data_IF_964853891719
#
_entry.id   IF_964853891719
#
_cell.length_a   1.000
_cell.length_b   1.000
_cell.length_c   1.000
_cell.angle_alpha   90.00
_cell.angle_beta   90.00
_cell.angle_gamma   90.00
#
_symmetry.space_group_name_H-M   'P 1'
#
loop_
_entity.id
_entity.type
_entity.pdbx_description
1 polymer ?
#
# COMPACT_ATOMS: atom_id res chain seq x y z
N UNK A 1 5.13 52.76 -54.96
CA UNK A 1 5.87 51.93 -54.26
C UNK A 1 4.89 50.34 -54.15
N UNK A 2 5.46 49.52 -55.01
CA UNK A 2 4.85 48.33 -55.33
C UNK A 2 5.26 47.12 -54.04
N UNK A 3 4.51 46.23 -53.25
CA UNK A 3 4.90 45.78 -51.83
C UNK A 3 5.44 44.29 -52.58
N UNK A 4 6.48 44.00 -51.30
CA UNK A 4 7.05 42.87 -51.62
C UNK A 4 6.34 41.42 -52.06
N UNK A 5 6.83 40.56 -53.25
CA UNK A 5 5.98 39.55 -53.18
C UNK A 5 6.07 38.67 -52.06
N UNK A 6 4.75 38.43 -51.42
CA UNK A 6 4.45 37.34 -49.85
C UNK A 6 4.73 35.96 -50.45
N UNK A 7 6.38 35.45 -50.21
CA UNK A 7 6.75 34.38 -50.70
C UNK A 7 5.80 33.29 -50.46
N UNK A 8 5.17 32.28 -51.54
CA UNK A 8 4.36 31.29 -51.43
C UNK A 8 4.87 30.23 -50.31
N UNK A 9 3.99 29.86 -49.43
CA UNK A 9 4.74 29.05 -48.05
C UNK A 9 4.98 27.73 -49.01
N UNK A 10 5.72 27.17 -49.12
CA UNK A 10 6.21 25.98 -49.95
C UNK A 10 5.55 24.90 -48.80
N UNK A 11 4.78 24.04 -49.79
CA UNK A 11 4.41 22.40 -49.22
C UNK A 11 5.84 21.47 -48.36
N UNK A 12 6.97 21.72 -48.72
CA UNK A 12 8.13 21.68 -48.02
C UNK A 12 8.48 22.57 -46.36
N UNK A 13 8.14 23.90 -46.28
CA UNK A 13 7.97 24.76 -45.46
C UNK A 13 6.77 23.99 -44.60
N UNK A 14 5.52 23.80 -44.60
CA UNK A 14 4.89 23.13 -43.76
C UNK A 14 5.36 21.99 -43.27
N UNK A 15 5.78 21.09 -44.02
CA UNK A 15 6.28 19.64 -43.40
C UNK A 15 6.93 20.20 -42.50
N UNK A 16 8.54 20.91 -42.82
CA UNK A 16 9.52 21.38 -41.62
C UNK A 16 8.52 21.62 -40.28
N UNK A 17 8.17 22.44 -40.60
CA UNK A 17 6.84 23.37 -39.44
C UNK A 17 6.74 22.11 -38.73
N UNK A 18 5.83 21.10 -38.96
CA UNK A 18 5.36 20.00 -39.07
C UNK A 18 6.06 19.42 -38.12
N UNK A 19 7.24 18.97 -39.01
CA UNK A 19 8.20 17.66 -38.32
C UNK A 19 8.99 18.65 -36.63
N UNK A 20 9.15 19.92 -36.93
CA UNK A 20 9.73 20.59 -35.74
C UNK A 20 8.53 20.73 -34.62
N UNK A 21 7.02 21.12 -35.09
CA UNK A 21 6.15 21.32 -34.16
C UNK A 21 6.08 19.48 -33.69
N UNK A 22 6.14 18.53 -34.21
CA UNK A 22 6.00 16.98 -33.90
C UNK A 22 7.64 16.73 -32.19
N UNK A 23 8.51 17.05 -32.98
CA UNK A 23 9.72 17.24 -32.19
C UNK A 23 9.75 17.98 -31.05
N UNK A 24 9.25 19.45 -31.23
CA UNK A 24 8.81 19.98 -29.48
C UNK A 24 7.97 19.37 -29.22
N UNK A 25 7.33 18.49 -28.98
CA UNK A 25 6.32 17.81 -28.32
C UNK A 25 6.49 16.82 -27.52
N UNK A 26 7.50 15.92 -28.76
CA UNK A 26 8.18 14.72 -28.05
C UNK A 26 9.34 14.87 -27.19
N UNK A 27 9.71 15.90 -27.23
CA UNK A 27 10.96 16.79 -25.73
C UNK A 27 9.85 17.33 -24.97
N UNK A 28 9.43 18.01 -25.30
CA UNK A 28 8.22 18.66 -23.88
C UNK A 28 8.04 17.11 -23.21
N UNK A 29 7.18 16.24 -23.84
CA UNK A 29 6.78 14.81 -23.22
C UNK A 29 8.17 14.18 -22.64
N UNK A 30 9.06 13.90 -23.13
CA UNK A 30 10.37 13.01 -22.26
C UNK A 30 10.59 13.80 -21.09
N UNK A 31 10.72 15.36 -20.95
CA UNK A 31 10.71 15.78 -20.23
C UNK A 31 10.14 15.91 -19.06
N UNK A 32 8.49 16.31 -19.22
CA UNK A 32 7.76 15.93 -18.26
C UNK A 32 7.62 14.35 -17.93
N UNK A 33 7.93 13.17 -18.66
CA UNK A 33 7.70 12.32 -18.19
C UNK A 33 8.82 11.83 -17.38
N UNK A 34 10.06 12.39 -17.48
CA UNK A 34 11.53 12.21 -16.36
C UNK A 34 10.92 12.84 -14.75
N UNK A 35 10.29 14.44 -15.22
CA UNK A 35 9.37 14.80 -13.99
C UNK A 35 8.58 14.21 -12.96
N UNK A 36 7.77 13.18 -13.91
CA UNK A 36 6.81 12.61 -13.45
C UNK A 36 7.38 11.48 -12.49
N UNK A 37 8.31 10.41 -13.33
CA UNK A 37 8.93 9.57 -13.27
C UNK A 37 9.55 10.09 -11.66
N UNK A 38 10.76 11.04 -11.04
CA UNK A 38 10.79 11.53 -10.40
C UNK A 38 10.21 12.44 -9.33
N UNK A 39 9.38 12.92 -9.37
CA UNK A 39 8.04 12.92 -8.45
C UNK A 39 7.43 11.79 -7.98
N UNK A 40 7.43 11.40 -8.22
CA UNK A 40 6.22 9.74 -8.58
C UNK A 40 7.63 8.54 -7.58
N UNK A 41 9.10 8.82 -7.52
CA UNK A 41 9.77 7.82 -7.12
C UNK A 41 9.79 8.63 -5.11
N UNK A 42 9.87 10.28 -5.29
CA UNK A 42 10.37 10.79 -4.34
C UNK A 42 8.55 11.04 -3.61
N UNK A 43 7.94 11.18 -4.04
CA UNK A 43 6.08 10.50 -3.18
C UNK A 43 6.14 8.92 -2.55
N UNK A 44 6.71 8.02 -3.35
CA UNK A 44 6.99 6.60 -2.77
C UNK A 44 7.55 6.47 -2.08
N UNK A 45 9.32 7.16 -2.20
CA UNK A 45 10.28 7.26 -1.21
C UNK A 45 9.46 8.09 0.36
N UNK A 46 9.03 9.06 -0.08
CA UNK A 46 8.58 9.58 1.21
C UNK A 46 7.09 9.20 2.16
N UNK A 47 6.61 8.82 1.22
CA UNK A 47 5.19 7.44 1.71
C UNK A 47 5.83 6.22 2.10
N UNK A 48 6.66 5.81 1.63
CA UNK A 48 7.14 4.59 2.37
C UNK A 48 7.86 5.10 3.63
N UNK A 49 8.95 5.78 3.51
CA UNK A 49 9.12 6.52 4.56
C UNK A 49 8.28 7.04 5.66
N UNK A 50 7.09 7.85 5.60
CA UNK A 50 6.11 8.16 6.19
C UNK A 50 5.57 6.74 7.11
N UNK A 51 5.13 6.18 6.30
CA UNK A 51 4.47 4.48 6.45
C UNK A 51 5.19 3.65 7.72
N UNK A 52 6.29 3.98 7.13
CA UNK A 52 7.63 3.02 8.00
C UNK A 52 7.68 3.88 9.59
N UNK A 53 7.65 5.28 9.45
CA UNK A 53 7.35 6.32 10.81
C UNK A 53 5.99 6.11 11.27
N UNK A 54 5.21 5.99 11.25
CA UNK A 54 3.48 5.69 11.35
C UNK A 54 3.38 4.74 12.06
N UNK A 55 3.88 3.35 11.08
CA UNK A 55 4.26 1.84 12.44
C UNK A 55 4.77 1.69 13.07
N UNK A 56 5.97 2.32 13.34
CA UNK A 56 6.86 2.67 14.47
C UNK A 56 6.31 3.20 15.95
N UNK A 57 5.03 4.65 15.60
CA UNK A 57 4.58 4.91 16.26
C UNK A 57 3.13 4.05 16.49
N UNK A 58 2.43 3.66 15.69
CA UNK A 58 1.54 2.35 15.99
C UNK A 58 1.67 1.75 17.14
N UNK A 59 3.17 1.00 16.46
CA UNK A 59 3.91 0.09 17.64
C UNK A 59 3.83 0.72 18.97
N UNK A 60 4.82 1.98 18.97
CA UNK A 60 4.75 2.88 20.24
C UNK A 60 3.15 2.68 21.00
N UNK A 61 1.99 3.28 20.32
CA UNK A 61 0.68 3.77 20.67
C UNK A 61 0.33 2.34 21.34
N UNK A 62 0.62 1.16 20.55
CA UNK A 62 -0.21 -0.39 21.11
C UNK A 62 0.36 -0.49 22.20
N UNK A 63 2.04 -0.24 22.03
CA UNK A 63 2.78 -0.49 23.62
C UNK A 63 2.36 0.40 24.88
N UNK A 64 1.90 1.74 24.13
CA UNK A 64 1.50 3.20 25.44
C UNK A 64 0.42 3.02 25.40
N UNK A 65 -0.64 1.73 24.56
CA UNK A 65 -1.83 1.97 25.16
C UNK A 65 -2.45 1.26 26.52
N UNK A 66 -2.81 2.18 27.34
CA UNK A 66 -2.78 1.82 28.53
C UNK A 66 -3.65 0.45 28.38
N UNK A 67 -3.96 -0.51 29.19
CA UNK A 67 -5.18 -1.34 29.35
C UNK A 67 -6.81 -0.67 29.85
N UNK A 68 -6.31 0.41 29.88
CA UNK A 68 -7.24 1.64 30.83
C UNK A 68 -7.72 2.80 29.81
N UNK A 69 -8.85 2.80 29.70
CA UNK A 69 -9.41 4.33 28.87
C UNK A 69 -9.66 5.05 29.96
N UNK A 70 -9.34 6.18 30.15
CA UNK A 70 -9.74 7.01 31.06
C UNK A 70 -11.20 7.44 31.71
N UNK A 71 -11.84 6.63 32.22
CA UNK A 71 -13.56 6.24 31.81
C UNK A 71 -13.99 5.38 31.96
N UNK A 72 -13.78 4.31 33.02
CA UNK A 72 -14.41 3.02 33.51
C UNK A 72 -14.54 2.07 32.66
N UNK A 73 -13.71 1.56 31.75
CA UNK A 73 -14.45 0.50 30.50
C UNK A 73 -13.08 -0.44 30.64
N UNK A 74 -12.52 -1.42 31.51
CA UNK A 74 -11.35 -2.41 31.34
C UNK A 74 -11.74 -3.21 29.78
N UNK A 75 -10.81 -2.92 29.15
CA UNK A 75 -11.06 -4.13 27.52
C UNK A 75 -10.27 -5.02 28.10
N UNK A 76 -11.24 -6.42 28.55
CA UNK A 76 -10.47 -7.04 28.70
C UNK A 76 -10.02 -7.73 27.50
N UNK A 77 -8.22 -7.96 27.13
CA UNK A 77 -8.24 -8.78 25.31
C UNK A 77 -9.11 -9.89 25.87
N UNK A 78 -9.74 -9.87 24.29
CA UNK A 78 -10.57 -10.87 24.00
C UNK A 78 -9.48 -12.03 23.85
N UNK A 79 -9.29 -13.19 24.89
CA UNK A 79 -8.21 -14.18 24.74
C UNK A 79 -9.45 -15.25 23.91
N UNK A 80 -8.47 -14.96 22.35
CA UNK A 80 -8.92 -16.17 21.58
C UNK A 80 -9.37 -17.72 22.32
N UNK A 81 -10.29 -17.63 22.97
CA UNK A 81 -11.16 -18.57 23.59
C UNK A 81 -10.26 -20.42 22.86
N UNK A 82 -9.37 -20.86 23.23
CA UNK A 82 -9.24 -22.03 23.07
C UNK A 82 -10.37 -22.68 23.59
N UNK A 83 -11.40 -22.87 23.01
CA UNK A 83 -12.62 -23.83 22.94
C UNK A 83 -12.26 -25.50 22.76
N UNK A 84 -11.12 -25.77 22.45
CA UNK A 84 -10.54 -26.82 22.14
C UNK A 84 -10.13 -27.43 23.24
N UNK A 85 -10.55 -27.77 24.70
CA UNK A 85 -10.92 -28.01 25.96
C UNK A 85 -11.95 -28.85 26.39
N UNK A 86 -13.36 -28.71 25.63
CA UNK A 86 -14.27 -29.51 26.41
C UNK A 86 -14.98 -30.59 25.79
N UNK A 87 -14.16 -31.42 24.93
CA UNK A 87 -14.48 -32.73 24.26
C UNK A 87 -13.34 -33.66 24.75
N UNK A 88 -12.36 -33.93 25.50
CA UNK A 88 -11.92 -34.95 25.77
C UNK A 88 -11.59 -35.47 26.81
N UNK A 89 -12.14 -35.19 28.00
CA UNK A 89 -11.71 -36.06 29.06
C UNK A 89 -12.80 -37.14 29.49
N UNK A 90 -13.81 -37.09 28.58
CA UNK A 90 -15.08 -38.20 28.65
C UNK A 90 -14.64 -39.53 28.08
N UNK A 91 -14.13 -39.13 26.86
CA UNK A 91 -13.85 -40.43 26.24
C UNK A 91 -12.42 -40.83 26.90
N UNK A 92 -11.29 -40.43 27.63
CA UNK A 92 -10.05 -40.81 28.19
C UNK A 92 -10.33 -41.43 29.08
N UNK A 93 -11.85 -40.93 30.28
CA UNK A 93 -12.68 -41.71 31.45
C UNK A 93 -12.85 -42.76 30.91
N UNK A 94 -14.02 -43.03 29.78
CA UNK A 94 -14.50 -44.16 28.97
C UNK A 94 -13.59 -45.59 29.42
N UNK A 95 -12.50 -45.24 28.09
CA UNK A 95 -11.39 -46.08 27.90
C UNK A 95 -10.57 -46.45 29.01
N UNK A 96 -10.73 -45.68 30.36
CA UNK A 96 -10.08 -46.11 31.37
C UNK A 96 -10.58 -47.34 31.89
N UNK A 97 -11.98 -46.59 32.24
CA UNK A 97 -13.04 -47.64 32.75
C UNK A 97 -13.68 -49.13 32.00
N UNK A 98 -13.44 -49.43 30.67
CA UNK A 98 -13.80 -49.94 30.19
C UNK A 98 -12.31 -51.47 30.46
N UNK A 99 -11.37 -50.49 30.08
CA UNK A 99 -10.31 -51.62 30.43
C UNK A 99 -10.04 -52.18 31.71
N UNK A 100 -10.46 -51.21 32.43
CA UNK A 100 -10.81 -51.81 34.16
C UNK A 100 -11.31 -53.11 34.49
N UNK A 101 -12.51 -53.05 33.26
CA UNK A 101 -13.38 -54.49 33.09
C UNK A 101 -13.10 -55.52 33.15
N UNK A 102 -12.11 -55.52 32.22
CA UNK A 102 -11.79 -56.60 31.19
C UNK A 102 -10.39 -57.49 31.75
N UNK A 103 -9.95 -57.60 33.14
CA UNK A 103 -9.07 -58.03 33.84
C UNK A 103 -9.44 -58.88 34.69
N UNK A 104 -9.32 -59.79 34.06
CA UNK A 104 -10.26 -61.22 35.15
C UNK A 104 -8.58 -61.97 35.63
#
# INVERSE_FOLDING_TARGET
MKPPPLAKPSWLSRLGLAATSVLVIAVGFAVASVLFVVLLAAGLVAGGWLWWRLRRLARQAQQAAPDFIDGEYTVEPDRPLLEDRRTAPVEAAERSAAASRRAP
#
